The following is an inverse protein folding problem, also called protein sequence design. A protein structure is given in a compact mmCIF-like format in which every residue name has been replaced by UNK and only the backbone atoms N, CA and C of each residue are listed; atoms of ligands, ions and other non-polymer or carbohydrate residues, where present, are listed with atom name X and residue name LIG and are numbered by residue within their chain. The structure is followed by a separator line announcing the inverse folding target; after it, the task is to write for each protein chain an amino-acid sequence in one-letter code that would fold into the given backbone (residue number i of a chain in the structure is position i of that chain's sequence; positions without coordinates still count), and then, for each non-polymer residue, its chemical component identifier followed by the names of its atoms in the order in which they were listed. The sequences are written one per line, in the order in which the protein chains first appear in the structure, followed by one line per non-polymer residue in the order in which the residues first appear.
data_IF_200363849282
#
_entry.id   IF_200363849282
#
_cell.length_a   1.000
_cell.length_b   1.000
_cell.length_c   1.000
_cell.angle_alpha   90.00
_cell.angle_beta   90.00
_cell.angle_gamma   90.00
#
_symmetry.space_group_name_H-M   'P 1'
#
loop_
_entity.id
_entity.type
_entity.pdbx_description
1 polymer ?
#
# COMPACT_ATOMS: atom_id res chain seq x y z
N UNK A 1 12.39 3.79 16.54
CA UNK A 1 13.29 2.19 15.95
C UNK A 1 14.21 1.01 16.38
N UNK A 2 14.86 1.55 16.94
CA UNK A 2 15.81 0.83 17.93
C UNK A 2 15.11 -0.72 18.36
N UNK A 3 14.22 -0.29 18.81
CA UNK A 3 12.79 -1.36 19.76
C UNK A 3 12.62 -2.45 18.46
N UNK A 4 12.43 -1.90 17.23
CA UNK A 4 11.70 -2.63 16.38
C UNK A 4 12.89 -3.57 15.70
N UNK A 5 13.47 -2.97 15.04
CA UNK A 5 15.00 -3.47 14.06
C UNK A 5 16.28 -3.57 14.52
N UNK A 6 16.61 -3.15 15.72
CA UNK A 6 17.69 -3.26 16.29
C UNK A 6 18.31 -2.02 16.49
N UNK A 7 19.99 -2.08 17.12
CA UNK A 7 19.93 -0.23 17.10
C UNK A 7 20.83 -0.01 16.08
N UNK A 8 21.15 -0.61 15.19
CA UNK A 8 22.26 -0.63 13.73
C UNK A 8 21.00 -0.43 12.79
N UNK A 9 19.99 -0.17 13.09
CA UNK A 9 18.88 0.60 11.92
C UNK A 9 18.96 1.59 11.34
N UNK A 10 19.96 2.56 11.45
CA UNK A 10 20.15 3.67 11.12
C UNK A 10 21.22 3.40 9.76
N UNK A 11 21.97 2.15 9.45
CA UNK A 11 22.81 1.27 8.53
C UNK A 11 21.90 1.17 7.62
N UNK A 12 20.82 0.87 7.13
CA UNK A 12 19.66 0.36 7.14
C UNK A 12 19.13 1.63 6.05
N UNK A 13 19.66 2.79 5.92
CA UNK A 13 19.08 3.77 5.28
C UNK A 13 19.84 5.05 4.69
N UNK A 14 19.84 5.52 3.66
CA UNK A 14 21.12 6.20 2.78
C UNK A 14 20.26 7.70 3.57
N UNK A 15 18.98 7.56 4.05
CA UNK A 15 18.98 9.01 4.89
C UNK A 15 17.44 8.65 5.32
N UNK A 16 17.40 10.05 6.69
CA UNK A 16 16.10 9.82 7.59
C UNK A 16 15.59 11.37 7.71
N UNK A 17 14.47 10.86 7.16
CA UNK A 17 13.75 12.19 6.98
C UNK A 17 12.31 12.07 8.40
N UNK A 18 12.19 12.62 9.74
CA UNK A 18 11.61 12.66 10.56
C UNK A 18 10.55 13.75 10.37
N UNK A 19 9.37 13.68 10.96
CA UNK A 19 8.07 15.07 11.43
C UNK A 19 7.94 16.10 9.80
N UNK A 20 8.13 15.15 8.63
CA UNK A 20 7.97 15.22 6.97
C UNK A 20 6.37 16.07 6.80
N UNK A 21 5.51 16.32 7.84
CA UNK A 21 4.44 17.44 7.23
C UNK A 21 3.43 16.49 6.22
N UNK A 22 3.76 15.38 5.82
CA UNK A 22 2.57 14.81 4.95
C UNK A 22 1.18 15.18 5.28
N UNK A 23 0.24 15.61 4.32
CA UNK A 23 1.18 15.41 3.14
C UNK A 23 1.59 16.79 2.35
N UNK A 24 1.82 17.66 3.21
CA UNK A 24 2.63 18.85 3.30
C UNK A 24 3.91 18.82 2.94
N UNK A 25 4.85 17.87 2.81
CA UNK A 25 6.10 17.87 2.55
C UNK A 25 5.81 17.71 0.60
N UNK A 26 4.76 17.14 0.07
CA UNK A 26 4.50 16.98 -1.38
C UNK A 26 3.84 18.26 -2.00
N UNK A 27 4.28 19.55 -1.34
CA UNK A 27 3.71 20.75 -1.81
C UNK A 27 4.86 20.94 -2.71
N UNK A 28 4.04 21.35 -4.07
CA UNK A 28 4.61 22.16 -5.04
C UNK A 28 5.19 23.49 -5.08
N UNK A 29 4.49 24.15 -4.38
CA UNK A 29 4.12 25.55 -4.25
C UNK A 29 5.05 26.21 -2.99
N UNK A 30 5.54 27.26 -3.82
CA UNK A 30 6.59 27.92 -2.47
C UNK A 30 5.41 29.31 -1.26
N UNK A 31 6.09 28.91 -0.19
CA UNK A 31 7.50 28.95 0.23
C UNK A 31 7.54 27.44 1.07
N UNK A 32 8.65 26.56 0.23
CA UNK A 32 8.46 25.44 0.85
C UNK A 32 9.62 25.24 2.52
N UNK A 33 8.87 24.57 3.45
CA UNK A 33 9.61 24.25 3.73
C UNK A 33 11.12 23.36 4.02
N UNK A 34 11.74 24.19 4.99
CA UNK A 34 13.34 24.10 4.58
C UNK A 34 13.58 22.38 5.54
N UNK A 35 14.44 21.64 5.11
CA UNK A 35 14.86 20.37 6.26
C UNK A 35 15.62 21.23 7.14
N UNK A 36 15.71 20.88 8.35
CA UNK A 36 16.92 20.61 9.68
C UNK A 36 17.69 19.33 9.72
N UNK A 37 18.69 19.40 9.92
CA UNK A 37 19.87 18.56 10.34
C UNK A 37 19.07 18.60 11.93
N UNK A 38 19.38 17.09 12.39
CA UNK A 38 18.85 16.81 13.45
C UNK A 38 19.91 15.86 13.81
N UNK A 39 20.52 16.53 15.90
CA UNK A 39 21.64 15.82 16.21
C UNK A 39 20.79 15.58 17.43
N UNK A 40 20.45 13.68 17.29
CA UNK A 40 19.52 12.99 18.35
C UNK A 40 18.29 13.53 18.08
N UNK A 41 17.90 14.02 18.84
CA UNK A 41 16.12 14.65 19.27
C UNK A 41 15.90 16.23 18.96
N UNK A 42 16.92 17.04 18.84
CA UNK A 42 17.03 18.38 18.62
C UNK A 42 17.27 18.74 16.64
N UNK A 43 16.25 19.84 16.66
CA UNK A 43 16.71 20.70 15.61
C UNK A 43 17.88 21.44 15.50
N UNK A 44 18.96 21.75 15.11
CA UNK A 44 20.35 22.24 15.05
C UNK A 44 20.27 23.26 13.77
N UNK A 45 19.87 22.83 12.81
CA UNK A 45 19.95 24.39 11.47
C UNK A 45 19.37 24.22 10.41
N UNK A 46 18.76 25.01 9.70
CA UNK A 46 18.21 24.65 8.26
C UNK A 46 19.07 24.57 7.22
N UNK A 47 18.95 23.54 6.41
CA UNK A 47 20.19 23.12 5.43
C UNK A 47 19.84 23.11 4.07
N UNK A 48 20.70 23.56 3.32
CA UNK A 48 19.85 23.72 1.44
C UNK A 48 20.35 22.70 1.10
N UNK A 49 21.38 22.02 1.63
CA UNK A 49 21.95 20.38 0.73
C UNK A 49 21.45 19.54 2.01
N UNK A 50 20.72 18.49 1.08
CA UNK A 50 20.94 16.75 2.12
C UNK A 50 22.16 16.32 1.82
N UNK A 51 22.34 15.59 2.78
CA UNK A 51 23.95 14.62 2.57
C UNK A 51 23.13 13.27 2.97
N UNK A 52 24.09 12.32 2.32
CA UNK A 52 24.05 10.56 3.13
C UNK A 52 24.25 10.58 4.44
N UNK A 53 23.76 9.60 5.13
CA UNK A 53 23.83 9.40 5.84
C UNK A 53 23.60 9.76 7.33
N UNK A 54 22.53 10.94 6.80
CA UNK A 54 21.97 11.79 7.92
C UNK A 54 20.57 11.68 8.06
N UNK A 55 20.20 12.46 9.43
CA UNK A 55 18.81 12.16 9.76
C UNK A 55 18.20 13.67 9.79
N UNK A 56 17.21 14.00 9.13
CA UNK A 56 16.42 15.60 8.99
C UNK A 56 15.13 15.62 9.71
N UNK A 57 14.83 16.50 9.99
CA UNK A 57 13.04 17.18 10.05
C UNK A 57 12.73 17.73 9.18
N UNK A 58 11.43 17.56 9.17
CA UNK A 58 10.73 18.56 7.87
C UNK A 58 10.90 18.18 6.88
N UNK A 59 11.38 19.62 5.93
CA UNK A 59 11.59 19.60 4.48
C UNK A 59 10.16 19.52 3.44
N UNK A 60 10.81 19.09 1.76
CA UNK A 60 10.09 19.49 0.71
C UNK A 60 10.32 18.33 -0.09
N UNK A 61 9.47 17.84 -0.92
CA UNK A 61 9.51 16.70 -1.69
C UNK A 61 10.43 17.56 -3.22
N UNK A 62 10.57 18.46 -3.11
CA UNK A 62 11.85 19.45 -4.75
C UNK A 62 13.05 18.87 -4.09
N UNK A 63 13.35 19.41 -2.87
CA UNK A 63 14.74 19.34 -2.26
C UNK A 63 15.38 17.90 -2.27
N UNK A 64 14.34 17.17 -1.38
CA UNK A 64 14.24 15.93 -1.98
C UNK A 64 14.55 14.84 -3.33
N UNK A 65 14.07 15.54 -3.86
CA UNK A 65 14.16 15.14 -5.36
C UNK A 65 15.28 15.18 -5.96
N UNK A 66 15.81 16.77 -5.71
CA UNK A 66 17.57 17.18 -5.88
C UNK A 66 18.30 16.29 -5.30
N UNK A 67 18.36 15.91 -3.99
CA UNK A 67 19.19 14.79 -3.01
C UNK A 67 18.90 13.40 -4.25
N UNK A 68 17.84 12.61 -4.37
CA UNK A 68 17.72 11.81 -5.03
C UNK A 68 18.14 11.44 -6.51
N UNK A 69 18.38 12.94 -7.14
CA UNK A 69 19.06 12.96 -8.87
C UNK A 69 20.60 12.70 -8.55
N UNK A 70 20.86 13.37 -7.37
CA UNK A 70 22.66 13.26 -7.08
C UNK A 70 22.52 12.02 -6.89
N UNK A 71 21.70 11.23 -5.74
CA UNK A 71 21.99 9.56 -5.13
C UNK A 71 22.61 8.75 -6.29
N UNK A 72 21.45 8.97 -7.59
CA UNK A 72 21.11 7.84 -8.46
C UNK A 72 21.91 8.28 -9.60
N UNK A 73 22.32 9.44 -9.53
CA UNK A 73 22.80 10.03 -10.77
C UNK A 73 22.25 10.13 -12.16
N UNK A 74 20.63 10.21 -11.88
CA UNK A 74 19.84 10.26 -12.43
C UNK A 74 18.77 11.38 -12.86
N UNK A 75 18.87 12.46 -13.89
CA UNK A 75 17.54 12.80 -13.95
C UNK A 75 16.12 12.76 -13.77
N UNK A 76 15.87 12.05 -13.91
CA UNK A 76 14.64 11.67 -13.81
C UNK A 76 14.18 10.09 -12.25
N UNK A 77 15.09 9.84 -11.15
CA UNK A 77 14.90 9.02 -10.41
C UNK A 77 13.81 8.16 -10.25
N UNK A 78 13.89 6.87 -10.18
CA UNK A 78 12.57 6.07 -9.92
C UNK A 78 11.87 5.95 -8.36
N UNK A 79 11.10 6.58 -8.39
CA UNK A 79 10.99 6.36 -6.53
C UNK A 79 9.88 5.08 -6.35
N UNK A 80 9.70 4.32 -5.58
CA UNK A 80 8.65 3.90 -5.14
C UNK A 80 8.35 3.57 -3.74
N UNK A 81 7.26 4.53 -3.39
CA UNK A 81 6.93 4.81 -1.77
C UNK A 81 5.83 3.91 -1.51
N UNK A 82 6.45 3.49 -0.08
CA UNK A 82 5.55 2.60 0.96
C UNK A 82 4.67 3.33 1.71
N UNK A 83 3.40 3.21 1.89
CA UNK A 83 2.30 4.19 2.24
C UNK A 83 1.24 3.52 2.79
N UNK A 84 0.80 3.74 3.99
CA UNK A 84 -0.85 3.34 4.92
C UNK A 84 -1.76 4.10 4.43
N UNK A 85 -1.80 5.24 4.36
CA UNK A 85 -2.44 6.29 4.74
C UNK A 85 -3.18 6.86 2.81
N UNK A 86 -4.38 6.65 2.72
CA UNK A 86 -4.53 7.04 1.34
C UNK A 86 -3.97 8.82 1.24
N UNK A 87 -4.70 9.45 2.36
CA UNK A 87 -4.93 10.93 2.23
C UNK A 87 -3.22 11.61 2.12
N UNK A 88 -2.31 11.14 3.28
CA UNK A 88 -1.05 12.02 3.69
C UNK A 88 0.23 11.15 2.65
N UNK A 89 -0.19 9.87 2.20
CA UNK A 89 0.61 9.04 1.62
C UNK A 89 0.84 8.84 0.20
N UNK A 90 -0.43 8.22 -0.03
CA UNK A 90 -1.08 7.34 -1.29
C UNK A 90 -1.01 8.27 -2.46
N UNK A 91 -1.75 9.48 -2.18
CA UNK A 91 -2.72 10.42 -3.37
C UNK A 91 -1.35 11.39 -3.19
N UNK A 92 -1.02 12.48 -2.22
CA UNK A 92 -0.21 12.96 -2.89
C UNK A 92 1.33 12.44 -3.25
N UNK A 93 1.69 11.30 -3.08
CA UNK A 93 2.76 10.91 -3.83
C UNK A 93 2.56 10.71 -5.41
N UNK A 94 1.11 10.00 -5.60
CA UNK A 94 1.20 9.99 -7.15
C UNK A 94 0.75 11.46 -7.87
N UNK A 95 0.14 12.48 -6.59
CA UNK A 95 -0.55 13.40 -7.64
C UNK A 95 0.87 14.54 -7.86
N UNK A 96 1.73 14.65 -6.84
CA UNK A 96 2.33 15.60 -6.70
C UNK A 96 3.79 15.10 -6.91
N UNK A 97 4.17 14.20 -6.53
CA UNK A 97 5.22 13.32 -6.45
C UNK A 97 5.58 12.61 -7.56
N UNK A 98 5.16 12.51 -8.46
CA UNK A 98 5.43 11.46 -9.65
C UNK A 98 6.13 9.97 -9.10
N UNK A 99 5.56 9.39 -8.11
CA UNK A 99 5.59 8.44 -7.49
C UNK A 99 5.14 7.16 -7.81
N UNK A 100 5.58 6.00 -7.60
CA UNK A 100 5.00 4.40 -7.76
C UNK A 100 4.87 4.51 -6.17
N UNK A 101 3.53 3.64 -5.95
CA UNK A 101 3.02 3.64 -4.42
C UNK A 101 2.96 1.94 -4.21
N UNK A 102 3.38 1.43 -2.67
CA UNK A 102 3.04 0.21 -2.52
C UNK A 102 2.07 0.91 -1.21
N UNK A 103 0.48 0.61 -1.77
CA UNK A 103 0.01 0.45 -0.33
C UNK A 103 -0.04 -0.73 0.56
N UNK A 104 0.44 -0.14 1.88
CA UNK A 104 0.42 -1.38 2.88
C UNK A 104 -0.89 -1.64 3.80
N UNK A 105 -1.55 -2.36 3.43
CA UNK A 105 -3.15 -2.58 3.85
C UNK A 105 -3.38 -3.74 4.86
N UNK A 106 -3.27 -3.49 6.01
CA UNK A 106 -3.39 -4.54 6.90
C UNK A 106 -4.79 -5.42 6.82
N UNK A 107 -5.72 -4.84 6.38
CA UNK A 107 -7.03 -4.99 5.51
C UNK A 107 -7.40 -6.84 4.89
N UNK A 108 -6.35 -6.41 4.07
CA UNK A 108 -6.21 -8.01 3.43
C UNK A 108 -5.94 -9.20 4.30
N UNK A 109 -4.89 -8.65 5.13
CA UNK A 109 -5.03 -10.00 5.98
C UNK A 109 -6.56 -10.30 6.86
N UNK A 110 -7.05 -9.16 7.17
CA UNK A 110 -8.21 -9.40 8.24
C UNK A 110 -9.65 -9.88 7.78
N UNK A 111 -9.58 -9.25 6.04
CA UNK A 111 -10.87 -10.02 5.29
C UNK A 111 -10.30 -11.89 4.71
N UNK A 112 -8.85 -11.76 4.88
CA UNK A 112 -8.26 -12.66 4.35
C UNK A 112 -8.60 -12.52 2.90
N UNK A 113 -6.88 -13.13 2.05
CA UNK A 113 -7.31 -13.38 0.65
C UNK A 113 -7.43 -14.99 0.24
N UNK A 114 -7.21 -14.77 -1.46
CA UNK A 114 -7.30 -15.77 -2.26
C UNK A 114 -5.92 -15.68 -3.04
N UNK A 115 -5.16 -16.64 -3.13
CA UNK A 115 -4.36 -16.75 -4.33
C UNK A 115 -4.43 -17.45 -4.86
N UNK A 116 -4.40 -17.14 -6.28
CA UNK A 116 -4.44 -17.96 -7.80
C UNK A 116 -3.52 -18.71 -7.42
N UNK A 117 -3.91 -19.96 -7.10
CA UNK A 117 -3.08 -21.24 -7.43
C UNK A 117 -2.70 -21.32 -9.13
N UNK A 118 -1.83 -21.35 -9.49
CA UNK A 118 -1.73 -21.31 -10.97
C UNK A 118 -2.30 -22.94 -11.07
N UNK A 119 -3.53 -23.03 -12.17
CA UNK A 119 -4.19 -24.67 -12.16
C UNK A 119 -3.30 -25.20 -13.26
N UNK A 120 -2.49 -25.03 -14.14
CA UNK A 120 -1.78 -25.54 -14.75
C UNK A 120 0.09 -25.46 -14.25
N UNK A 121 0.35 -26.43 -14.06
CA UNK A 121 2.47 -26.78 -13.74
C UNK A 121 2.00 -28.15 -13.73
N UNK A 122 2.20 -29.30 -14.53
CA UNK A 122 2.46 -30.57 -14.26
C UNK A 122 4.69 -30.36 -14.01
N UNK A 123 4.55 -31.19 -13.38
CA UNK A 123 5.79 -30.78 -12.37
C UNK A 123 7.33 -30.31 -13.08
N UNK A 124 8.19 -29.89 -12.94
CA UNK A 124 9.49 -29.96 -12.67
C UNK A 124 10.77 -28.57 -13.08
N UNK A 125 10.33 -27.54 -11.72
CA UNK A 125 11.27 -26.37 -11.39
C UNK A 125 11.15 -26.18 -9.79
N UNK A 126 12.02 -25.51 -9.35
CA UNK A 126 12.44 -25.16 -7.92
C UNK A 126 10.88 -24.57 -7.76
N UNK A 127 10.02 -25.22 -6.83
CA UNK A 127 8.94 -24.89 -6.44
C UNK A 127 8.91 -23.45 -5.64
N UNK A 128 8.16 -22.10 -6.23
CA UNK A 128 8.04 -21.52 -5.31
C UNK A 128 7.62 -21.50 -4.19
N UNK A 129 8.53 -21.26 -2.94
CA UNK A 129 8.22 -21.55 -1.59
C UNK A 129 6.49 -21.68 -1.63
N UNK A 130 5.57 -23.29 -1.31
CA UNK A 130 4.52 -22.31 -0.40
C UNK A 130 4.65 -21.31 0.25
N UNK A 131 3.47 -20.23 0.40
CA UNK A 131 3.13 -19.56 1.03
C UNK A 131 3.05 -20.32 2.60
N UNK A 132 4.58 -20.00 2.95
CA UNK A 132 4.82 -20.93 4.06
C UNK A 132 3.70 -20.35 5.11
N UNK A 133 2.87 -21.09 5.72
CA UNK A 133 1.80 -20.97 6.97
C UNK A 133 2.94 -21.35 8.01
N UNK A 134 3.85 -20.60 8.60
CA UNK A 134 4.63 -20.36 9.12
C UNK A 134 4.08 -19.02 9.56
N UNK A 135 2.76 -18.97 10.34
CA UNK A 135 2.61 -19.21 11.68
C UNK A 135 4.08 -19.11 12.76
N UNK A 136 4.43 -18.07 12.06
CA UNK A 136 5.00 -17.69 13.35
C UNK A 136 3.99 -17.01 14.04
N UNK A 137 3.37 -17.46 14.96
CA UNK A 137 1.68 -17.14 15.60
C UNK A 137 1.87 -15.64 15.78
N UNK A 138 1.02 -14.54 14.55
CA UNK A 138 0.75 -13.40 15.22
C UNK A 138 -0.66 -13.66 15.07
N UNK A 139 -0.67 -14.04 16.44
CA UNK A 139 -2.21 -13.63 17.73
C UNK A 139 -2.74 -12.82 16.87
N UNK A 140 -3.50 -12.94 15.64
CA UNK A 140 -4.04 -11.09 15.28
C UNK A 140 -5.28 -11.31 16.50
N UNK A 141 -4.37 -9.85 17.17
CA UNK A 141 -5.26 -9.54 18.54
C UNK A 141 -6.51 -9.99 17.84
N UNK A 142 -7.44 -10.48 19.01
CA UNK A 142 -8.44 -11.11 18.36
C UNK A 142 -9.51 -9.91 18.42
N UNK A 143 -9.33 -8.60 19.05
CA UNK A 143 -10.64 -7.27 19.32
C UNK A 143 -10.10 -6.76 17.51
N UNK A 144 -8.99 -6.65 17.01
CA UNK A 144 -8.99 -6.55 15.43
C UNK A 144 -9.73 -7.09 14.73
N UNK A 145 -9.77 -8.54 14.78
CA UNK A 145 -10.42 -8.87 14.07
C UNK A 145 -12.06 -8.88 13.93
N UNK A 146 -12.53 -8.15 15.34
CA UNK A 146 -13.79 -8.35 15.79
C UNK A 146 -14.27 -7.02 15.04
N UNK A 147 -13.53 -5.95 14.87
CA UNK A 147 -13.99 -4.75 14.72
C UNK A 147 -13.81 -5.19 12.74
N UNK A 148 -12.79 -5.23 12.23
CA UNK A 148 -12.12 -5.21 10.94
C UNK A 148 -13.94 -6.62 10.12
N UNK A 149 -13.70 -7.21 10.62
CA UNK A 149 -14.55 -8.53 10.27
C UNK A 149 -16.26 -8.07 11.23
N UNK A 150 -16.14 -7.05 11.68
CA UNK A 150 -18.02 -7.04 12.12
C UNK A 150 -18.98 -6.19 11.18
N UNK A 151 -20.17 -7.30 11.21
CA UNK A 151 -21.19 -7.77 10.11
C UNK A 151 -21.74 -5.76 10.64
N UNK A 152 -21.55 -4.61 11.58
CA UNK A 152 -21.72 -3.43 11.43
C UNK A 152 -21.25 -2.50 9.97
N UNK A 153 -20.13 -2.96 9.81
CA UNK A 153 -19.53 -1.86 8.36
C UNK A 153 -19.73 -2.54 7.28
N UNK A 154 -19.42 -4.24 7.40
CA UNK A 154 -18.82 -4.81 6.16
C UNK A 154 -17.71 -4.58 5.43
N UNK A 155 -17.69 -4.81 4.36
CA UNK A 155 -16.22 -5.65 3.60
C UNK A 155 -16.03 -3.99 3.35
N UNK A 156 -14.15 -3.82 3.38
CA UNK A 156 -13.74 -2.54 3.18
C UNK A 156 -13.40 -2.23 1.35
N UNK A 157 -13.81 -3.47 1.01
CA UNK A 157 -13.48 -3.39 -0.61
C UNK A 157 -15.05 -3.92 -1.28
N UNK A 158 -15.76 -4.58 -0.57
CA UNK A 158 -17.31 -4.61 -1.70
C UNK A 158 -18.51 -4.00 -0.38
N UNK A 159 -19.30 -3.15 -0.96
CA UNK A 159 -20.47 -3.13 -0.36
C UNK A 159 -21.46 -4.22 -1.06
N UNK A 160 -22.25 -5.12 -0.15
CA UNK A 160 -22.79 -6.00 -0.73
C UNK A 160 -24.14 -5.27 -0.86
N UNK A 161 -25.02 -5.43 -1.63
CA UNK A 161 -26.24 -4.71 -2.06
C UNK A 161 -27.02 -5.47 -1.45
N UNK A 162 -27.70 -5.05 -0.29
CA UNK A 162 -28.79 -5.54 1.02
C UNK A 162 -30.09 -5.80 0.08
N UNK A 163 -30.78 -5.10 -0.79
CA UNK A 163 -31.43 -5.87 -1.37
C UNK A 163 -32.20 -7.11 -2.25
N UNK A 164 -30.52 -7.92 -2.03
CA UNK A 164 -30.70 -9.19 -2.60
C UNK A 164 -30.87 -10.59 -1.31
N UNK A 165 -30.74 -9.76 -0.21
CA UNK A 165 -30.91 -10.47 1.12
C UNK A 165 -32.28 -10.92 1.72
N UNK A 166 -33.13 -9.15 1.45
CA UNK A 166 -34.44 -9.08 1.54
C UNK A 166 -35.40 -9.29 0.74
N UNK A 167 -35.95 -10.79 0.73
CA UNK A 167 -36.47 -11.53 -0.37
C UNK A 167 -38.35 -10.36 -0.48
N UNK A 168 -38.01 -9.22 -0.73
CA UNK A 168 -39.11 -8.51 -1.58
C UNK A 168 -38.60 -7.97 -2.36
N UNK A 169 -38.79 -8.39 -3.48
CA UNK A 169 -38.70 -7.89 -5.07
C UNK A 169 -40.29 -7.65 -5.26
N UNK A 170 -40.54 -6.25 -4.92
CA UNK A 170 -42.14 -6.19 -5.60
C UNK A 170 -41.52 -5.65 -6.56
N UNK A 171 -41.87 -6.66 -7.86
CA UNK A 171 -41.79 -6.59 -9.30
C UNK A 171 -42.63 -5.82 -9.92
N UNK A 172 -41.95 -4.71 -9.80
CA UNK A 172 -42.17 -3.23 -10.61
C UNK A 172 -40.95 -2.29 -10.56
N UNK A 173 -40.84 -2.17 -12.22
CA UNK A 173 -39.59 -1.28 -12.61
C UNK A 173 -38.50 -1.23 -12.23
N UNK A 174 -37.58 -1.97 -12.78
CA UNK A 174 -36.57 -1.55 -13.46
C UNK A 174 -36.09 -2.60 -14.93
N UNK A 175 -36.61 -2.97 -15.44
CA UNK A 175 -36.01 -3.64 -16.72
C UNK A 175 -34.67 -3.23 -17.26
N UNK A 176 -33.73 -3.36 -17.09
CA UNK A 176 -32.28 -3.67 -17.62
C UNK A 176 -31.20 -4.25 -17.11
N UNK A 177 -31.12 -4.67 -15.65
CA UNK A 177 -29.76 -5.76 -15.73
C UNK A 177 -30.63 -6.91 -14.99
N UNK A 178 -30.66 -7.41 -15.96
CA UNK A 178 -30.35 -9.39 -15.54
C UNK A 178 -28.43 -9.13 -15.17
N UNK A 179 -28.47 -9.42 -14.03
CA UNK A 179 -27.16 -9.86 -12.98
C UNK A 179 -26.96 -11.68 -13.52
N UNK A 180 -26.52 -11.64 -14.79
CA UNK A 180 -25.71 -12.98 -14.90
C UNK A 180 -24.34 -12.72 -13.98
N UNK A 181 -24.96 -13.94 -13.04
CA UNK A 181 -23.65 -14.26 -12.22
C UNK A 181 -22.48 -14.82 -13.23
N UNK A 182 -21.88 -13.85 -13.14
CA UNK A 182 -20.15 -14.64 -13.70
C UNK A 182 -19.96 -14.81 -12.65
N UNK A 183 -19.02 -16.19 -12.89
CA UNK A 183 -18.35 -16.89 -12.10
C UNK A 183 -16.67 -16.16 -11.90
N UNK A 184 -16.70 -15.34 -11.46
CA UNK A 184 -15.88 -13.50 -12.02
C UNK A 184 -15.59 -12.81 -10.51
N UNK A 185 -14.30 -12.58 -10.49
CA UNK A 185 -14.32 -11.62 -9.40
C UNK A 185 -15.06 -10.22 -9.42
N UNK A 186 -15.35 -9.88 -8.06
CA UNK A 186 -16.21 -9.06 -8.00
C UNK A 186 -15.73 -7.64 -8.06
N UNK A 187 -15.98 -6.45 -8.55
CA UNK A 187 -15.28 -5.16 -8.75
C UNK A 187 -15.04 -4.68 -7.16
N UNK A 188 -14.03 -3.46 -6.74
CA UNK A 188 -13.92 -3.13 -5.74
C UNK A 188 -15.46 -1.84 -5.60
N UNK A 189 -16.37 -1.57 -4.91
CA UNK A 189 -16.90 -0.76 -5.23
C UNK A 189 -17.05 0.17 -3.94
N UNK A 190 -16.42 0.13 -3.14
CA UNK A 190 -16.23 1.12 -1.66
C UNK A 190 -15.46 2.55 -2.31
N UNK A 191 -15.81 3.71 -2.11
CA UNK A 191 -14.76 4.80 -2.01
C UNK A 191 -13.29 4.13 -1.46
N UNK A 192 -13.00 3.55 -0.63
CA UNK A 192 -11.82 3.43 -0.54
C UNK A 192 -11.26 2.61 -1.25
N UNK A 193 -11.51 1.69 -1.77
CA UNK A 193 -11.41 0.83 -3.11
C UNK A 193 -11.08 1.54 -4.61
N UNK A 194 -11.69 2.07 -4.53
CA UNK A 194 -11.21 3.23 -5.71
C UNK A 194 -10.77 4.01 -6.02
N UNK A 195 -10.45 5.06 -4.67
CA UNK A 195 -9.11 5.54 -4.12
C UNK A 195 -7.89 4.92 -4.01
N UNK A 196 -7.89 3.43 -2.97
CA UNK A 196 -6.43 2.16 -3.65
C UNK A 196 -6.39 2.22 -5.13
N UNK A 197 -7.56 1.90 -6.12
CA UNK A 197 -6.72 1.43 -6.87
C UNK A 197 -6.14 2.52 -8.26
N UNK A 198 -6.48 3.93 -8.16
CA UNK A 198 -6.40 4.93 -8.21
C UNK A 198 -5.11 5.45 -8.08
N UNK A 199 -5.06 5.23 -7.14
CA UNK A 199 -3.38 6.40 -5.85
C UNK A 199 -2.43 5.43 -5.37
N UNK A 200 -2.37 3.71 -5.67
CA UNK A 200 -1.24 2.93 -5.64
C UNK A 200 -1.32 1.76 -6.53
N UNK A 201 0.37 1.81 -6.74
CA UNK A 201 0.78 0.46 -8.18
C UNK A 201 0.10 -0.50 -7.62
N UNK A 202 0.42 -1.08 -6.38
CA UNK A 202 0.17 -2.55 -5.99
C UNK A 202 -0.31 -2.10 -4.21
N UNK A 203 -1.09 -3.48 -4.09
CA UNK A 203 -1.44 -3.22 -2.40
C UNK A 203 -0.81 -4.95 -2.01
N UNK A 204 -0.02 -4.54 -0.88
CA UNK A 204 0.54 -5.28 -0.03
C UNK A 204 -0.06 -5.25 1.47
N UNK A 205 0.02 -6.39 2.10
CA UNK A 205 -0.65 -6.09 3.95
C UNK A 205 0.65 -6.29 4.69
N UNK A 206 1.65 -6.16 4.29
CA UNK A 206 2.64 -6.20 5.17
C UNK A 206 4.14 -6.01 4.49
N UNK A 207 5.03 -5.46 4.73
CA UNK A 207 5.89 -5.20 3.83
C UNK A 207 7.00 -6.75 4.19
N UNK A 208 6.96 -7.14 5.06
CA UNK A 208 7.62 -8.91 5.09
C UNK A 208 7.46 -9.48 3.67
N UNK A 209 5.84 -9.79 3.16
CA UNK A 209 5.68 -10.44 2.05
C UNK A 209 6.44 -9.98 0.84
N UNK A 210 6.93 -9.12 0.95
CA UNK A 210 7.99 -8.52 -0.53
C UNK A 210 9.43 -9.10 -0.21
N UNK A 211 9.68 -9.03 0.73
CA UNK A 211 11.31 -9.08 1.19
C UNK A 211 11.82 -10.67 0.94
N UNK A 212 11.57 -11.41 0.69
CA UNK A 212 11.69 -12.91 0.10
C UNK A 212 11.77 -13.01 -1.01
N UNK A 213 11.33 -11.81 -2.12
CA UNK A 213 11.06 -12.00 -3.24
C UNK A 213 12.41 -11.53 -3.86
N UNK A 214 12.86 -12.46 -5.52
CA UNK A 214 14.00 -11.89 -5.92
C UNK A 214 13.90 -10.48 -6.57
N UNK A 215 15.37 -9.91 -6.87
CA UNK A 215 15.06 -8.64 -7.02
C UNK A 215 14.71 -7.89 -8.73
N UNK A 216 14.33 -9.16 -9.47
CA UNK A 216 13.85 -9.03 -10.72
C UNK A 216 12.14 -9.59 -10.86
N UNK A 217 11.64 -9.70 -9.49
CA UNK A 217 10.45 -9.77 -9.23
C UNK A 217 9.39 -9.15 -9.91
N UNK A 218 8.26 -9.33 -10.73
CA UNK A 218 7.64 -8.06 -11.57
C UNK A 218 5.57 -8.31 -10.86
N UNK A 219 5.58 -7.22 -10.40
CA UNK A 219 4.34 -7.28 -9.66
C UNK A 219 3.61 -6.75 -10.99
N UNK A 220 2.28 -7.42 -10.93
CA UNK A 220 1.06 -6.97 -11.58
C UNK A 220 0.43 -5.93 -11.11
N UNK A 221 0.52 -4.61 -11.61
CA UNK A 221 -0.16 -3.44 -10.65
C UNK A 221 -1.93 -3.53 -11.10
N UNK A 222 -2.31 -2.37 -10.32
CA UNK A 222 -3.54 -2.08 -10.33
C UNK A 222 -3.97 -1.46 -11.98
N UNK A 223 -5.26 -2.36 -12.73
CA UNK A 223 -5.38 -1.86 -13.79
C UNK A 223 -7.01 -2.49 -14.24
N UNK A 224 -7.42 -1.98 -15.23
CA UNK A 224 -9.02 -2.06 -15.50
C UNK A 224 -9.35 -3.77 -15.10
N UNK A 225 -8.47 -5.25 -15.83
CA UNK A 225 -8.49 -6.28 -15.91
C UNK A 225 -7.87 -6.77 -14.67
N UNK A 226 -6.92 -5.99 -13.84
CA UNK A 226 -6.15 -7.19 -12.52
C UNK A 226 -6.03 -5.57 -11.03
N UNK A 227 -6.33 -6.16 -10.53
CA UNK A 227 -6.69 -5.63 -9.43
C UNK A 227 -5.54 -4.99 -8.50
N UNK A 228 -4.02 -5.45 -8.75
CA UNK A 228 -3.19 -4.98 -7.95
C UNK A 228 -2.40 -5.46 -6.43
N UNK A 229 -3.21 -6.70 -6.14
CA UNK A 229 -3.13 -7.61 -4.95
C UNK A 229 -1.89 -8.29 -4.91
N UNK A 230 -1.29 -8.48 -4.08
CA UNK A 230 -0.31 -9.09 -3.60
C UNK A 230 -0.06 -9.84 -2.08
N UNK A 231 -0.17 -10.81 -1.69
CA UNK A 231 -0.10 -11.94 -2.38
C UNK A 231 -0.98 -12.77 -3.35
N UNK A 232 -2.09 -12.23 -3.33
CA UNK A 232 -3.17 -12.38 -3.41
C UNK A 232 -4.47 -11.35 -3.14
N UNK A 233 -5.90 -11.60 -3.45
CA UNK A 233 -6.66 -10.60 -3.81
C UNK A 233 -7.56 -10.70 -2.43
N UNK A 234 -8.36 -9.78 -2.21
CA UNK A 234 -9.28 -10.19 -0.99
C UNK A 234 -10.16 -10.94 -1.47
N UNK A 235 -10.46 -11.62 0.02
CA UNK A 235 -11.99 -12.86 -0.69
C UNK A 235 -12.89 -12.37 -0.42
N UNK A 236 -13.56 -11.34 0.14
CA UNK A 236 -14.63 -10.34 -0.17
C UNK A 236 -14.77 -10.41 -2.14
N UNK A 237 -13.65 -10.26 -2.48
CA UNK A 237 -13.89 -9.84 -3.89
C UNK A 237 -13.57 -11.35 -4.64
N UNK A 238 -14.05 -12.75 -4.15
CA UNK A 238 -14.98 -13.86 -4.86
C UNK A 238 -16.02 -14.42 -3.93
N UNK A 239 -16.66 -13.75 -3.24
CA UNK A 239 -17.89 -14.18 -2.58
C UNK A 239 -19.16 -13.33 -2.87
#
# INVERSE_FOLDING_TARGET
MNYAVGKDWSEMFDIVVCMAGKPGFFKSKEPLTKFHELDGEKEVCTVEQLQENKIYSRGNHKDFTTFLQKQTNQDNPKVLYFGDSIKSDLYPSVVFGDWHVAAVLEEMESEGMVTCKDKDSVEDGPRPKKARLASHGIEIEKSKEEILLSNQWGSFFVHHNTAARNGLINNTLDKDYVHEMKTGRREMNTFWGDLLEKYSTIAIPRIDFITELPLDYTFEPFSASKGGFFPGSPKSLHL
#
